data_IF_541571282281
#
_entry.id   IF_541571282281
#
_cell.length_a   1.000
_cell.length_b   1.000
_cell.length_c   1.000
_cell.angle_alpha   90.00
_cell.angle_beta   90.00
_cell.angle_gamma   90.00
#
_symmetry.space_group_name_H-M   'P 1'
#
loop_
_entity.id
_entity.type
_entity.pdbx_description
1 polymer ?
#
# COMPACT_ATOMS: atom_id res chain seq x y z
N UNK A 1 9.74 19.12 8.92
CA UNK A 1 10.18 18.41 7.19
C UNK A 1 8.62 19.37 6.42
N UNK A 2 8.99 19.33 5.45
CA UNK A 2 8.10 20.21 4.11
C UNK A 2 6.88 19.66 4.21
N UNK A 3 5.63 20.89 4.19
CA UNK A 3 4.33 20.36 4.10
C UNK A 3 4.19 19.68 2.41
N UNK A 4 4.71 20.60 1.53
CA UNK A 4 4.81 19.92 0.18
C UNK A 4 6.16 18.61 -0.24
N UNK A 5 5.65 17.87 -1.54
CA UNK A 5 6.52 16.88 -1.85
C UNK A 5 7.55 17.28 -1.98
N UNK A 6 8.54 16.63 -2.03
CA UNK A 6 10.00 17.03 -2.54
C UNK A 6 10.45 15.71 -3.70
N UNK A 7 11.07 16.28 -4.24
CA UNK A 7 12.53 15.28 -4.93
C UNK A 7 13.24 16.22 -5.16
N UNK A 8 14.84 14.77 -5.93
CA UNK A 8 16.07 15.61 -6.38
C UNK A 8 15.99 16.88 -7.50
N UNK A 9 17.36 17.95 -6.79
CA UNK A 9 17.44 18.91 -7.47
C UNK A 9 18.57 18.57 -9.08
N UNK A 10 19.35 17.24 -8.93
CA UNK A 10 19.90 16.68 -10.24
C UNK A 10 19.71 15.31 -10.63
N UNK A 11 20.10 14.70 -11.21
CA UNK A 11 20.41 13.02 -11.09
C UNK A 11 21.85 12.56 -10.90
N UNK A 12 21.66 12.16 -9.70
CA UNK A 12 23.41 11.57 -9.30
C UNK A 12 23.49 9.90 -9.23
N UNK A 13 24.90 9.86 -9.30
CA UNK A 13 24.94 7.95 -9.85
C UNK A 13 26.04 7.73 -8.30
N UNK A 14 25.88 6.36 -8.15
CA UNK A 14 26.74 5.52 -7.30
C UNK A 14 27.35 4.72 -7.94
N UNK A 15 28.51 3.61 -8.02
CA UNK A 15 28.76 2.36 -8.18
C UNK A 15 29.41 1.28 -7.06
N UNK A 16 29.26 0.28 -7.37
CA UNK A 16 29.78 -0.68 -5.94
C UNK A 16 29.74 -1.48 -5.88
N UNK A 17 29.79 -2.72 -5.16
CA UNK A 17 29.36 -3.97 -5.42
C UNK A 17 27.93 -4.26 -4.32
N UNK A 18 27.20 -5.20 -5.05
CA UNK A 18 25.82 -5.56 -3.83
C UNK A 18 26.74 -6.84 -3.02
N UNK A 19 25.59 -6.40 -2.25
CA UNK A 19 25.40 -7.46 -0.97
C UNK A 19 25.42 -8.79 -1.33
N UNK A 20 24.21 -9.27 -1.63
CA UNK A 20 24.29 -10.89 -1.54
C UNK A 20 24.49 -11.17 -2.98
N UNK A 21 24.29 -10.52 -4.24
CA UNK A 21 24.80 -11.27 -5.53
C UNK A 21 26.45 -11.14 -5.59
N UNK A 22 26.88 -9.90 -4.47
CA UNK A 22 28.52 -9.90 -4.92
C UNK A 22 28.62 -8.96 -6.41
N UNK A 23 28.13 -8.81 -7.12
CA UNK A 23 28.30 -8.17 -8.56
C UNK A 23 28.06 -6.40 -8.44
N UNK A 24 29.13 -6.19 -9.30
CA UNK A 24 28.81 -4.63 -9.42
C UNK A 24 27.61 -4.17 -9.99
N UNK A 25 27.30 -3.03 -9.81
CA UNK A 25 26.07 -2.11 -10.23
C UNK A 25 26.64 -0.63 -9.79
N UNK A 26 25.59 0.28 -11.19
CA UNK A 26 25.74 1.61 -11.18
C UNK A 26 23.63 1.80 -10.66
N UNK A 27 23.94 2.25 -9.50
CA UNK A 27 22.80 2.65 -9.34
C UNK A 27 22.51 4.53 -9.62
N UNK A 28 21.33 5.16 -9.76
CA UNK A 28 21.05 6.49 -10.38
C UNK A 28 20.03 6.57 -9.74
N UNK A 29 19.80 8.28 -9.05
CA UNK A 29 18.58 8.04 -8.18
C UNK A 29 18.70 9.62 -9.85
N UNK A 30 16.93 9.59 -9.48
CA UNK A 30 16.50 10.43 -10.98
C UNK A 30 15.81 11.49 -10.30
N UNK A 31 15.50 12.94 -10.30
CA UNK A 31 14.75 13.86 -10.01
C UNK A 31 13.44 12.87 -10.57
N UNK A 32 11.63 13.48 -9.99
CA UNK A 32 10.45 12.77 -10.51
C UNK A 32 9.15 13.96 -10.45
N UNK A 33 8.61 13.80 -11.42
CA UNK A 33 7.26 14.97 -11.20
C UNK A 33 6.34 14.51 -9.92
N UNK A 34 5.73 15.35 -9.35
CA UNK A 34 4.62 15.24 -7.90
C UNK A 34 3.98 13.88 -8.29
N UNK A 35 3.85 13.04 -7.26
CA UNK A 35 2.80 12.17 -7.16
C UNK A 35 3.40 11.09 -7.69
N UNK A 36 4.88 10.96 -8.26
CA UNK A 36 5.74 9.87 -9.15
C UNK A 36 5.80 8.53 -7.71
N UNK A 37 5.86 9.14 -6.60
CA UNK A 37 6.50 7.92 -5.81
C UNK A 37 8.12 7.59 -5.56
N UNK A 38 8.41 6.86 -4.93
CA UNK A 38 9.38 6.00 -5.82
C UNK A 38 9.45 4.84 -6.36
N UNK A 39 10.20 4.82 -7.34
CA UNK A 39 9.86 3.72 -8.12
C UNK A 39 11.48 3.01 -8.52
N UNK A 40 11.57 1.95 -8.53
CA UNK A 40 13.15 1.06 -9.42
C UNK A 40 12.90 0.96 -10.81
N UNK A 41 14.10 1.33 -11.37
CA UNK A 41 13.74 1.15 -13.02
C UNK A 41 15.23 -0.33 -13.27
N UNK A 42 15.18 -1.12 -13.99
CA UNK A 42 15.64 -1.87 -14.29
C UNK A 42 16.35 -1.87 -15.59
N UNK A 43 17.47 -1.27 -15.75
CA UNK A 43 17.84 -0.61 -17.32
C UNK A 43 18.73 -1.56 -17.77
N UNK A 44 19.55 -2.71 -17.27
CA UNK A 44 19.62 -4.09 -17.79
C UNK A 44 18.95 -5.20 -18.29
N UNK A 45 17.29 -4.80 -18.57
CA UNK A 45 16.30 -5.60 -18.68
C UNK A 45 15.31 -4.76 -20.09
N UNK A 46 15.52 -6.05 -20.90
CA UNK A 46 14.95 -5.40 -22.24
C UNK A 46 13.42 -4.71 -21.44
N UNK A 47 13.04 -3.57 -22.49
CA UNK A 47 11.84 -2.99 -21.94
C UNK A 47 11.53 -2.25 -20.32
N UNK A 48 12.71 -1.75 -20.30
CA UNK A 48 13.22 -0.63 -19.33
C UNK A 48 11.82 -0.60 -17.66
N UNK A 49 11.86 -2.13 -17.37
CA UNK A 49 10.96 -2.93 -16.51
C UNK A 49 10.98 -1.80 -15.32
N UNK A 50 9.64 -0.99 -15.17
CA UNK A 50 9.61 -0.13 -13.94
C UNK A 50 9.03 -0.78 -12.81
N UNK A 51 9.34 -0.89 -11.29
CA UNK A 51 8.65 -1.27 -10.45
C UNK A 51 8.16 -0.35 -9.09
N UNK A 52 7.59 -0.46 -8.68
CA UNK A 52 6.85 0.83 -7.89
C UNK A 52 7.07 -0.03 -6.70
N UNK A 53 8.13 1.13 -5.42
CA UNK A 53 8.32 0.64 -4.13
C UNK A 53 7.26 0.80 -3.48
N UNK A 54 6.21 -0.30 -3.53
CA UNK A 54 5.04 -0.12 -2.74
C UNK A 54 5.05 -1.77 -1.89
N UNK A 55 4.34 -2.47 -1.17
CA UNK A 55 4.27 -3.41 -0.44
C UNK A 55 3.63 -4.32 -0.72
N UNK A 56 2.38 -4.12 -1.78
CA UNK A 56 2.30 -4.73 -2.75
C UNK A 56 3.15 -5.85 -3.89
N UNK A 57 4.37 -5.15 -4.18
CA UNK A 57 5.21 -5.90 -4.58
C UNK A 57 6.21 -6.88 -3.83
N UNK A 58 6.43 -6.68 -2.74
CA UNK A 58 7.26 -7.14 -1.57
C UNK A 58 6.75 -8.74 -1.45
N UNK A 59 7.36 -9.96 -2.40
CA UNK A 59 7.10 -11.19 -2.08
C UNK A 59 7.80 -11.81 -1.61
N UNK A 60 9.32 -11.46 -1.39
CA UNK A 60 10.39 -12.52 -0.20
C UNK A 60 10.73 -11.08 0.63
N UNK A 61 11.18 -11.79 2.19
CA UNK A 61 12.07 -10.76 3.54
C UNK A 61 12.90 -11.68 3.83
N UNK A 62 13.60 -12.68 2.77
CA UNK A 62 14.34 -13.62 3.70
C UNK A 62 15.96 -12.81 3.76
N UNK A 63 16.22 -12.09 5.09
CA UNK A 63 17.70 -11.06 4.89
C UNK A 63 17.61 -9.76 4.13
N UNK A 64 16.70 -9.98 3.48
CA UNK A 64 16.77 -8.51 2.52
C UNK A 64 14.88 -8.12 1.86
N UNK A 65 14.19 -7.04 1.58
CA UNK A 65 13.47 -7.17 1.42
C UNK A 65 13.36 -6.61 -0.07
N UNK A 66 12.72 -7.66 -0.96
CA UNK A 66 12.51 -7.75 -2.27
C UNK A 66 11.20 -7.52 -3.18
N UNK A 67 11.31 -6.72 -4.06
CA UNK A 67 10.10 -6.41 -4.94
C UNK A 67 10.65 -7.06 -6.39
N UNK A 68 9.38 -7.63 -6.58
CA UNK A 68 9.26 -8.31 -8.12
C UNK A 68 7.62 -7.64 -8.86
N UNK A 69 8.20 -7.46 -10.07
CA UNK A 69 6.95 -6.94 -10.40
C UNK A 69 7.12 -8.00 -12.28
N UNK A 70 6.90 -9.02 -12.80
CA UNK A 70 6.73 -9.75 -13.81
C UNK A 70 7.92 -10.78 -13.67
N UNK A 71 9.02 -10.08 -14.34
CA UNK A 71 10.24 -11.04 -15.11
C UNK A 71 11.19 -10.06 -13.89
N UNK A 72 10.91 -9.07 -13.64
CA UNK A 72 12.26 -8.20 -12.94
C UNK A 72 11.90 -8.28 -11.07
N UNK A 73 13.22 -8.23 -10.94
CA UNK A 73 13.33 -8.57 -9.10
C UNK A 73 14.84 -7.36 -9.13
N UNK A 74 13.95 -6.22 -7.71
CA UNK A 74 15.01 -5.98 -7.01
C UNK A 74 14.88 -6.03 -5.70
N UNK A 75 16.21 -6.61 -4.76
CA UNK A 75 16.59 -6.83 -3.79
C UNK A 75 17.38 -6.04 -2.62
N UNK A 76 17.12 -5.72 -1.59
CA UNK A 76 17.71 -4.64 -0.78
C UNK A 76 17.74 -3.63 -1.13
N UNK A 77 16.18 -3.51 -0.93
CA UNK A 77 15.76 -1.96 -1.48
C UNK A 77 15.89 -1.18 -0.27
N UNK A 78 15.77 -1.72 1.13
CA UNK A 78 15.26 -0.87 2.46
C UNK A 78 16.70 -0.06 2.77
N UNK A 79 18.28 0.30 1.89
CA UNK A 79 18.61 1.06 2.29
C UNK A 79 18.41 2.68 1.68
N UNK A 80 18.40 2.31 0.62
CA UNK A 80 17.90 3.28 -0.48
C UNK A 80 16.90 4.29 0.05
N UNK A 81 15.33 3.56 0.25
CA UNK A 81 14.19 3.96 0.76
C UNK A 81 14.60 4.16 1.51
N UNK A 82 15.17 3.92 3.02
CA UNK A 82 15.46 4.41 4.02
C UNK A 82 15.96 5.62 3.93
N UNK A 83 16.92 6.00 3.36
CA UNK A 83 17.59 7.44 2.74
C UNK A 83 16.72 8.41 2.41
N UNK A 84 16.09 8.02 0.89
CA UNK A 84 15.29 8.73 0.68
C UNK A 84 14.30 9.36 1.93
N UNK A 85 13.37 8.53 2.44
CA UNK A 85 12.44 8.82 3.59
C UNK A 85 12.88 9.24 4.19
N UNK A 86 13.90 9.07 5.15
CA UNK A 86 14.50 9.85 5.89
C UNK A 86 14.99 11.20 5.58
N UNK A 87 15.50 11.53 4.64
CA UNK A 87 15.93 12.73 4.32
C UNK A 87 14.90 13.40 3.38
N UNK A 88 13.46 12.88 3.48
CA UNK A 88 12.14 13.40 3.03
C UNK A 88 12.32 13.82 1.55
N UNK A 89 12.91 12.47 0.67
CA UNK A 89 12.31 12.90 -0.55
C UNK A 89 10.67 11.74 -0.54
N UNK A 90 9.81 12.83 -2.17
CA UNK A 90 8.66 11.44 -1.88
C UNK A 90 8.59 11.33 -3.39
N UNK A 91 9.49 11.74 -4.37
CA UNK A 91 9.25 11.59 -5.52
C UNK A 91 11.04 11.25 -6.13
N UNK A 92 11.49 9.62 -6.32
CA UNK A 92 12.30 9.74 -7.42
C UNK A 92 12.85 8.49 -8.01
N UNK A 93 12.87 8.17 -9.20
CA UNK A 93 13.30 7.19 -10.44
C UNK A 93 14.45 6.32 -9.64
N UNK A 94 14.56 5.65 -9.28
CA UNK A 94 15.98 4.88 -9.07
C UNK A 94 16.27 3.54 -10.35
N UNK A 95 17.35 4.23 -11.06
CA UNK A 95 17.62 3.44 -11.96
C UNK A 95 18.21 2.63 -11.41
N UNK A 96 19.06 1.38 -12.26
CA UNK A 96 19.96 0.77 -11.70
C UNK A 96 20.10 -0.71 -12.59
N UNK A 97 21.16 -0.98 -12.93
CA UNK A 97 22.11 -2.15 -14.05
C UNK A 97 22.24 -3.26 -13.54
N UNK A 98 21.13 -4.03 -12.21
CA UNK A 98 21.92 -4.93 -11.48
C UNK A 98 20.45 -5.18 -10.63
N UNK A 99 20.05 -6.52 -10.03
CA UNK A 99 19.17 -6.84 -9.48
C UNK A 99 18.87 -6.69 -7.75
N UNK A 100 20.58 -5.75 -7.80
CA UNK A 100 20.85 -5.48 -5.72
C UNK A 100 20.93 -4.11 -6.16
N UNK A 101 20.93 -3.02 -5.33
CA UNK A 101 21.69 -1.77 -4.94
C UNK A 101 22.64 -2.20 -4.62
N UNK A 102 24.12 -1.24 -4.65
CA UNK A 102 25.45 -1.12 -4.07
C UNK A 102 25.47 -0.62 -2.55
N UNK A 103 25.97 -1.89 -1.85
CA UNK A 103 26.01 -1.77 -0.16
C UNK A 103 26.83 -0.70 -0.15
N UNK A 104 27.36 -0.68 -0.24
CA UNK A 104 28.92 0.20 0.22
C UNK A 104 29.22 0.03 1.51
N UNK A 105 29.22 0.40 2.53
CA UNK A 105 29.66 0.46 3.64
C UNK A 105 28.91 -0.35 4.33
N UNK A 106 27.91 -0.74 4.12
CA UNK A 106 26.79 -1.09 4.87
C UNK A 106 25.65 -0.48 5.45
N UNK A 107 25.90 0.94 5.64
CA UNK A 107 24.95 1.48 6.01
C UNK A 107 24.10 2.73 5.09
N UNK A 108 23.16 3.41 5.22
CA UNK A 108 22.69 4.54 4.26
C UNK A 108 23.73 5.50 3.65
N UNK A 109 24.33 5.50 4.84
CA UNK A 109 25.29 6.75 4.64
C UNK A 109 25.77 7.48 2.96
N UNK A 110 26.00 6.52 2.31
CA UNK A 110 26.18 6.96 0.51
C UNK A 110 25.44 7.43 -0.14
N UNK A 111 24.14 6.84 0.65
CA UNK A 111 22.77 7.67 -0.06
C UNK A 111 22.41 9.20 0.34
N UNK A 112 22.62 8.97 1.54
CA UNK A 112 22.23 10.44 2.02
C UNK A 112 23.23 11.60 1.44
N UNK A 113 24.63 10.99 1.25
CA UNK A 113 25.28 12.11 0.39
C UNK A 113 25.05 12.19 -0.99
N UNK A 114 24.59 11.20 -1.58
CA UNK A 114 24.15 11.02 -2.80
C UNK A 114 23.09 12.29 -3.33
N UNK A 115 22.00 11.52 -1.75
CA UNK A 115 20.97 12.89 -2.19
C UNK A 115 21.49 14.41 -1.88
N UNK A 116 22.36 14.85 -0.64
CA UNK A 116 22.72 16.03 -0.03
C UNK A 116 23.67 17.00 -1.54
N UNK A 117 24.12 15.84 -2.39
CA UNK A 117 24.34 16.17 -3.31
C UNK A 117 23.75 16.63 -4.71
N UNK A 118 22.67 15.97 -4.66
CA UNK A 118 21.71 16.17 -5.91
C UNK A 118 20.48 17.59 -5.09
N UNK A 119 20.95 17.77 -4.29
CA UNK A 119 20.14 18.24 -3.25
C UNK A 119 18.34 18.36 -3.70
N UNK A 120 18.10 19.04 -2.59
CA UNK A 120 16.35 18.60 -2.26
C UNK A 120 15.58 19.68 -2.78
N UNK A 121 14.49 19.59 -3.90
CA UNK A 121 13.41 20.62 -4.07
C UNK A 121 12.46 20.01 -4.10
N UNK A 122 11.51 21.07 -3.28
CA UNK A 122 10.31 21.72 -2.98
C UNK A 122 9.24 21.80 -4.31
N UNK A 123 8.31 20.18 -4.35
CA UNK A 123 7.43 20.56 -5.42
C UNK A 123 5.82 21.12 -5.15
N UNK A 124 4.84 21.97 -6.13
CA UNK A 124 4.32 22.99 -6.11
C UNK A 124 2.73 21.69 -5.43
N UNK A 125 3.13 20.80 -4.51
CA UNK A 125 1.46 19.49 -4.59
C UNK A 125 1.71 19.09 -2.95
N UNK A 126 0.85 19.11 -2.13
CA UNK A 126 0.64 18.86 -0.74
C UNK A 126 1.52 17.18 -0.69
N UNK A 127 2.12 17.12 0.49
CA UNK A 127 2.63 15.79 0.86
C UNK A 127 1.32 15.18 1.30
N UNK A 128 1.28 14.19 1.01
CA UNK A 128 0.54 12.92 1.42
C UNK A 128 0.96 12.27 2.23
N UNK A 129 -0.23 12.35 3.85
CA UNK A 129 0.43 11.94 5.24
C UNK A 129 -0.59 10.19 5.91
N UNK A 130 0.12 9.73 6.13
CA UNK A 130 -1.03 8.28 6.68
C UNK A 130 -0.44 8.88 8.33
N UNK A 131 -2.06 9.35 8.77
CA UNK A 131 -2.20 9.25 9.84
C UNK A 131 -2.99 8.54 10.81
N UNK A 132 -1.70 7.47 11.88
CA UNK A 132 -2.31 6.37 12.07
C UNK A 132 -3.45 6.86 13.52
N UNK A 133 -4.41 6.65 13.43
CA UNK A 133 -5.69 6.78 14.43
C UNK A 133 -5.95 6.05 15.27
N UNK A 134 -5.55 4.85 15.10
CA UNK A 134 -5.39 3.52 15.86
C UNK A 134 -4.90 2.50 15.84
N UNK A 135 -4.42 2.34 16.86
CA UNK A 135 -3.15 1.39 17.73
C UNK A 135 -3.48 -0.06 16.74
N UNK A 136 -2.45 -0.51 15.64
CA UNK A 136 -1.99 -1.27 15.17
C UNK A 136 -0.92 -2.03 15.72
N UNK A 137 -1.24 -3.77 16.42
CA UNK A 137 -0.56 -4.64 16.94
C UNK A 137 -0.06 -5.59 15.65
N UNK A 138 0.91 -5.97 15.77
CA UNK A 138 1.66 -7.49 15.60
C UNK A 138 2.56 -7.74 16.15
N UNK A 139 1.92 -9.62 16.42
CA UNK A 139 3.00 -10.63 17.06
C UNK A 139 3.41 -11.55 15.89
N UNK A 140 4.79 -12.14 16.16
CA UNK A 140 5.05 -13.10 15.11
C UNK A 140 5.12 -14.08 16.10
N UNK A 141 5.47 -15.55 15.86
CA UNK A 141 5.75 -16.90 16.22
C UNK A 141 6.83 -16.87 16.99
N UNK A 142 7.86 -15.82 15.79
CA UNK A 142 9.47 -15.76 16.87
C UNK A 142 9.63 -15.06 17.50
N UNK A 143 8.42 -14.14 18.19
CA UNK A 143 8.32 -13.23 19.68
C UNK A 143 8.88 -12.09 18.89
N UNK A 144 8.80 -11.94 17.77
CA UNK A 144 9.10 -10.11 17.23
C UNK A 144 7.67 -9.79 17.75
N UNK A 145 7.85 -8.19 17.95
CA UNK A 145 6.59 -7.07 18.59
C UNK A 145 6.44 -5.80 17.53
N UNK A 146 5.85 -5.79 16.66
CA UNK A 146 5.23 -4.47 15.91
C UNK A 146 4.27 -3.61 16.48
N UNK A 147 4.64 -2.23 17.54
CA UNK A 147 3.13 -1.64 17.35
C UNK A 147 3.66 -0.22 16.65
N UNK A 148 2.33 0.09 15.78
CA UNK A 148 1.89 1.30 15.67
C UNK A 148 1.12 2.38 16.44
N UNK A 149 1.20 3.15 16.99
CA UNK A 149 0.13 4.12 17.82
C UNK A 149 0.42 5.80 17.43
N UNK A 150 -0.87 6.26 17.30
CA UNK A 150 -0.89 7.80 16.93
C UNK A 150 0.20 8.62 17.66
N UNK A 151 0.69 9.58 16.75
CA UNK A 151 1.53 10.56 16.95
C UNK A 151 1.51 11.66 15.79
N UNK A 152 1.76 13.02 16.51
CA UNK A 152 2.04 13.89 15.54
C UNK A 152 3.19 13.81 14.66
N UNK A 153 4.09 12.87 14.89
CA UNK A 153 5.52 12.65 14.23
C UNK A 153 5.96 11.42 13.93
N UNK A 154 6.53 11.02 13.14
CA UNK A 154 7.17 10.21 12.45
C UNK A 154 8.13 9.75 13.34
N UNK A 155 7.98 8.91 14.63
CA UNK A 155 9.00 8.42 15.74
C UNK A 155 9.19 6.67 15.69
N UNK A 156 10.14 6.30 16.04
CA UNK A 156 10.65 4.72 16.11
C UNK A 156 11.25 4.61 17.78
N UNK A 157 11.07 3.95 18.38
CA UNK A 157 11.39 2.96 19.33
C UNK A 157 11.52 1.83 19.30
N UNK A 158 13.17 1.37 19.31
CA UNK A 158 13.09 -0.21 18.93
C UNK A 158 14.07 -0.70 20.39
N UNK A 159 13.82 -1.92 20.41
CA UNK A 159 14.42 -2.96 21.34
C UNK A 159 15.04 -4.06 20.24
N UNK A 160 16.51 -4.26 19.58
CA UNK A 160 16.90 -5.44 19.12
C UNK A 160 17.05 -5.68 20.40
N UNK A 161 17.19 -7.42 20.35
CA UNK A 161 17.61 -7.94 21.39
C UNK A 161 18.19 -9.83 20.54
N UNK A 162 19.54 -9.53 21.22
CA UNK A 162 20.74 -10.53 20.50
C UNK A 162 20.66 -11.73 20.81
N UNK A 163 21.48 -13.34 20.37
CA UNK A 163 20.72 -14.48 20.51
C UNK A 163 21.08 -14.45 22.08
N UNK A 164 20.78 -15.15 23.05
CA UNK A 164 21.12 -14.91 24.34
C UNK A 164 20.44 -14.06 25.12
N UNK A 165 20.18 -13.08 25.11
CA UNK A 165 20.31 -11.67 25.07
C UNK A 165 21.22 -10.55 24.78
N UNK A 166 22.41 -11.22 24.47
CA UNK A 166 23.29 -10.12 24.28
C UNK A 166 23.40 -9.27 23.38
N UNK A 167 24.05 -8.35 23.31
CA UNK A 167 23.39 -6.75 22.56
C UNK A 167 22.25 -6.61 22.62
N UNK A 168 21.48 -6.69 23.61
CA UNK A 168 20.36 -5.94 24.23
C UNK A 168 20.56 -4.50 24.04
N UNK A 169 19.93 -3.92 22.90
CA UNK A 169 20.01 -2.59 22.49
C UNK A 169 18.81 -1.98 22.52
N UNK A 170 18.44 -0.78 22.92
CA UNK A 170 17.59 0.49 22.56
C UNK A 170 17.69 1.75 21.91
N UNK A 171 17.08 1.96 21.33
CA UNK A 171 17.16 3.54 20.78
C UNK A 171 15.65 4.14 20.58
N UNK A 172 14.89 5.38 20.72
CA UNK A 172 14.07 5.61 20.36
C UNK A 172 14.32 7.08 19.74
N UNK A 173 13.92 7.49 18.53
CA UNK A 173 14.09 8.89 18.02
C UNK A 173 12.82 9.29 17.08
N UNK A 174 12.66 10.80 17.08
CA UNK A 174 11.79 10.73 16.02
C UNK A 174 12.63 10.57 14.25
N UNK A 175 12.26 10.45 13.50
CA UNK A 175 12.63 10.78 12.09
C UNK A 175 12.19 11.99 11.78
N UNK A 176 13.45 12.50 11.01
CA UNK A 176 13.58 14.08 10.66
C UNK A 176 14.97 14.24 9.90
N UNK A 177 15.25 14.99 9.07
CA UNK A 177 16.36 14.42 8.04
C UNK A 177 17.30 14.71 8.78
N UNK A 178 17.60 15.76 9.66
CA UNK A 178 18.86 16.10 10.18
C UNK A 178 18.96 15.36 11.60
N UNK A 179 18.06 14.24 12.18
CA UNK A 179 18.38 13.40 13.14
C UNK A 179 18.71 12.26 12.46
N UNK A 180 17.79 11.83 10.90
CA UNK A 180 18.17 10.56 10.32
C UNK A 180 19.70 11.04 9.87
N UNK A 181 19.93 11.48 9.04
CA UNK A 181 21.31 12.52 8.50
C UNK A 181 22.54 11.39 9.75
N UNK A 182 22.40 12.13 10.98
CA UNK A 182 23.22 12.05 12.20
C UNK A 182 23.47 10.49 12.60
N UNK A 183 22.06 10.28 13.21
CA UNK A 183 21.92 9.46 14.24
C UNK A 183 22.11 8.29 13.51
N UNK A 184 21.23 7.91 12.50
CA UNK A 184 20.38 6.31 11.46
C UNK A 184 21.14 6.22 10.32
N UNK A 185 21.26 6.77 9.54
CA UNK A 185 22.25 7.07 8.22
C UNK A 185 23.37 6.18 8.44
N UNK A 186 24.25 6.77 9.32
CA UNK A 186 25.72 6.37 9.82
C UNK A 186 25.83 4.36 10.00
N UNK A 187 25.13 3.75 10.88
CA UNK A 187 24.57 2.81 11.02
C UNK A 187 24.83 1.55 10.19
N UNK A 188 25.66 0.25 10.76
CA UNK A 188 25.97 -0.50 9.47
C UNK A 188 25.37 -1.50 9.48
N UNK A 189 24.94 -2.39 8.43
CA UNK A 189 24.90 -3.90 8.76
C UNK A 189 25.21 -4.82 9.38
N UNK A 190 24.76 -5.32 10.28
CA UNK A 190 25.57 -6.84 11.18
C UNK A 190 24.72 -8.11 10.92
N UNK A 191 25.77 -8.89 10.93
CA UNK A 191 25.59 -10.54 11.65
C UNK A 191 26.00 -11.31 12.45
N UNK A 192 25.56 -12.15 12.91
CA UNK A 192 26.57 -13.21 13.62
C UNK A 192 26.94 -14.05 12.84
N UNK A 193 27.91 -14.40 13.69
CA UNK A 193 28.99 -14.84 12.88
C UNK A 193 28.50 -16.92 12.42
N UNK A 194 27.79 -17.02 13.14
CA UNK A 194 27.48 -18.54 13.86
C UNK A 194 26.23 -18.58 11.86
N UNK A 195 25.56 -17.37 11.73
CA UNK A 195 24.43 -17.07 10.25
C UNK A 195 25.48 -17.40 9.03
N UNK A 196 27.01 -16.51 9.07
CA UNK A 196 27.64 -16.27 7.74
C UNK A 196 27.85 -17.67 6.99
N UNK A 197 28.05 -18.81 7.42
CA UNK A 197 28.13 -19.74 6.94
C UNK A 197 26.77 -20.52 6.27
N UNK A 198 25.64 -20.32 7.18
CA UNK A 198 24.17 -20.73 6.41
C UNK A 198 24.21 -19.71 5.43
N UNK A 199 24.78 -19.05 5.41
CA UNK A 199 23.75 -17.55 4.56
C UNK A 199 24.96 -18.33 3.34
N UNK A 200 26.18 -17.98 3.06
CA UNK A 200 27.01 -18.81 2.17
C UNK A 200 26.59 -19.97 1.78
N UNK A 201 25.61 -20.78 2.49
CA UNK A 201 25.96 -22.02 1.97
C UNK A 201 24.19 -22.00 1.19
N UNK A 202 23.24 -21.00 1.30
CA UNK A 202 22.15 -20.61 0.19
C UNK A 202 22.43 -19.94 -0.85
N UNK A 203 24.01 -19.40 -0.72
CA UNK A 203 24.29 -18.13 -2.13
C UNK A 203 24.40 -16.95 -1.78
N UNK A 204 23.74 -16.29 -0.31
CA UNK A 204 24.11 -15.21 -0.36
C UNK A 204 25.11 -14.97 0.24
N UNK A 205 24.70 -12.96 0.80
CA UNK A 205 26.09 -12.57 0.82
C UNK A 205 27.69 -12.94 0.30
N UNK A 206 27.44 -12.97 -1.06
CA UNK A 206 28.73 -13.45 -1.75
C UNK A 206 29.70 -12.03 -2.05
N UNK A 207 29.14 -11.03 -2.11
CA UNK A 207 29.66 -9.49 -1.73
C UNK A 207 30.20 -8.90 -0.28
N UNK A 208 29.52 -9.85 0.86
CA UNK A 208 30.00 -9.94 2.32
C UNK A 208 31.40 -9.83 2.61
N UNK A 209 32.00 -8.73 3.42
CA UNK A 209 33.15 -8.32 3.78
C UNK A 209 33.06 -7.49 4.88
N UNK A 210 34.17 -7.77 6.06
CA UNK A 210 33.95 -6.88 7.17
C UNK A 210 34.24 -5.19 6.73
N UNK A 211 34.25 -4.90 5.45
CA UNK A 211 34.03 -3.63 4.57
C UNK A 211 32.72 -3.09 4.95
N UNK A 212 31.94 -4.02 4.61
CA UNK A 212 30.34 -3.70 4.40
C UNK A 212 29.42 -4.47 5.35
N UNK A 213 29.75 -4.80 6.51
CA UNK A 213 28.89 -5.24 7.88
C UNK A 213 30.14 -5.51 8.69
N UNK A 214 29.66 -5.41 9.97
CA UNK A 214 29.93 -5.79 11.19
C UNK A 214 29.91 -7.34 11.78
N UNK A 215 30.77 -8.27 11.83
CA UNK A 215 30.53 -9.48 12.33
C UNK A 215 30.68 -9.42 13.43
N UNK A 216 29.60 -10.27 14.40
CA UNK A 216 29.12 -10.26 15.64
C UNK A 216 29.74 -11.99 15.83
N UNK A 217 30.94 -12.06 16.39
CA UNK A 217 31.22 -13.68 16.80
C UNK A 217 31.49 -13.66 18.52
N UNK A 218 30.45 -14.09 19.00
CA UNK A 218 30.61 -14.42 21.14
C UNK A 218 30.36 -12.99 21.49
N UNK A 219 31.05 -12.38 22.10
CA UNK A 219 31.40 -11.16 22.49
C UNK A 219 31.93 -10.14 22.10
N UNK A 220 32.86 -10.57 20.43
CA UNK A 220 33.63 -10.02 19.75
C UNK A 220 32.91 -9.50 18.81
N UNK A 221 33.22 -8.00 18.69
CA UNK A 221 32.33 -7.66 17.57
C UNK A 221 33.49 -7.01 16.39
N UNK A 222 33.24 -7.56 14.98
CA UNK A 222 34.56 -7.62 14.12
C UNK A 222 33.93 -6.45 12.80
N UNK A 223 35.19 -5.48 12.11
CA UNK A 223 34.44 -4.62 11.72
C UNK A 223 35.94 -4.20 10.91
N UNK A 224 35.81 -3.10 10.04
CA UNK A 224 37.00 -2.57 9.53
C UNK A 224 37.14 -1.44 10.21
N UNK A 225 36.19 -0.84 11.27
CA UNK A 225 36.64 0.05 12.22
C UNK A 225 35.65 0.04 13.41
N UNK A 226 36.05 0.90 14.60
CA UNK A 226 35.62 0.35 15.55
C UNK A 226 33.75 0.70 15.37
N UNK A 227 32.79 0.31 16.25
CA UNK A 227 31.39 0.90 16.08
C UNK A 227 31.58 2.63 16.21
N UNK A 228 30.57 2.83 15.45
CA UNK A 228 30.24 4.42 15.18
C UNK A 228 29.45 4.83 16.21
N UNK A 229 28.10 3.75 16.92
CA UNK A 229 27.91 4.53 17.83
C UNK A 229 27.96 3.02 19.27
N UNK A 230 27.70 3.70 20.28
CA UNK A 230 27.60 2.04 21.47
C UNK A 230 26.16 1.14 21.01
N UNK A 231 24.91 1.87 20.30
CA UNK A 231 24.24 1.25 20.36
C UNK A 231 23.72 1.07 18.57
N UNK A 232 24.78 0.81 17.83
CA UNK A 232 24.85 0.66 16.97
C UNK A 232 23.56 0.01 15.97
N UNK A 233 23.82 -1.06 16.64
CA UNK A 233 23.04 -2.53 15.91
C UNK A 233 21.33 -2.41 15.88
N UNK A 234 20.75 -1.28 17.01
CA UNK A 234 19.44 -1.09 17.25
C UNK A 234 19.31 -0.15 16.18
N UNK A 235 20.44 1.30 16.08
CA UNK A 235 20.13 2.16 15.11
C UNK A 235 19.97 1.46 13.63
N UNK A 236 20.77 0.75 13.72
CA UNK A 236 20.51 -0.58 11.95
C UNK A 236 18.95 -0.72 11.92
N UNK A 237 18.65 -1.21 12.87
CA UNK A 237 17.33 -2.04 12.82
C UNK A 237 16.19 -0.82 12.75
N UNK A 238 16.48 0.46 13.27
CA UNK A 238 15.69 1.50 12.91
C UNK A 238 15.43 1.83 11.36
N UNK A 239 16.97 2.33 10.80
CA UNK A 239 17.03 2.43 9.42
C UNK A 239 16.29 1.05 8.49
N UNK A 240 16.48 -0.42 8.56
CA UNK A 240 15.57 -0.83 7.96
C UNK A 240 13.99 -0.61 7.99
N UNK A 241 13.58 -0.51 9.41
CA UNK A 241 12.02 -0.44 10.10
C UNK A 241 11.79 1.10 9.05
N UNK A 242 12.37 2.13 8.86
CA UNK A 242 12.23 3.61 8.08
C UNK A 242 12.53 2.98 6.43
N UNK A 243 13.01 2.10 6.04
CA UNK A 243 13.18 1.64 4.19
C UNK A 243 12.10 0.98 4.10
N UNK A 244 11.64 -0.31 5.28
CA UNK A 244 10.90 -1.13 4.84
C UNK A 244 9.21 -0.47 4.86
N UNK A 245 8.78 0.44 5.56
CA UNK A 245 7.87 1.42 5.64
C UNK A 245 7.80 2.50 4.49
N UNK A 246 8.32 2.51 4.02
CA UNK A 246 8.62 3.60 2.80
C UNK A 246 7.68 2.83 2.16
N UNK A 247 7.68 1.65 1.76
CA UNK A 247 6.94 0.81 0.98
C UNK A 247 5.49 1.08 1.09
N UNK A 248 5.26 1.93 1.84
CA UNK A 248 3.74 2.50 2.41
C UNK A 248 3.01 3.44 1.09
N UNK A 249 4.51 4.27 0.39
CA UNK A 249 4.24 5.11 -0.28
C UNK A 249 3.92 6.48 -0.05
N UNK A 250 3.66 6.63 1.23
CA UNK A 250 3.49 7.91 1.99
C UNK A 250 4.21 7.98 3.24
N UNK A 251 4.71 8.94 3.58
CA UNK A 251 4.97 9.47 4.80
C UNK A 251 3.93 9.52 6.25
N UNK A 252 4.30 8.93 7.02
CA UNK A 252 3.85 8.67 8.35
C UNK A 252 3.66 9.61 9.15
N UNK A 253 2.49 9.76 10.31
CA UNK A 253 2.77 10.11 11.79
C UNK A 253 2.09 9.25 12.35
N UNK A 254 2.92 8.95 13.13
CA UNK A 254 2.76 7.90 14.07
C UNK A 254 4.11 7.13 14.79
N UNK A 255 3.86 6.29 15.81
CA UNK A 255 4.91 6.07 16.52
C UNK A 255 4.78 4.70 16.75
N UNK A 256 6.01 4.44 15.94
CA UNK A 256 6.60 2.24 15.88
C UNK A 256 7.11 2.16 17.25
N UNK A 257 6.83 1.33 17.26
CA UNK A 257 7.14 0.71 18.87
C UNK A 257 7.69 -1.12 18.45
N UNK A 258 8.91 -1.29 18.72
CA UNK A 258 9.69 -2.59 17.85
C UNK A 258 10.15 -2.74 18.82
N UNK A 259 9.81 -4.55 19.04
CA UNK A 259 11.13 -5.66 19.94
C UNK A 259 11.48 -6.69 18.80
N UNK A 260 12.44 -6.67 18.31
CA UNK A 260 13.31 -7.54 17.40
C UNK A 260 12.74 -7.47 15.73
N UNK A 261 12.70 -6.45 15.62
CA UNK A 261 12.51 -6.35 14.41
C UNK A 261 13.26 -6.55 13.14
N UNK A 262 12.31 -7.37 11.88
CA UNK A 262 13.12 -7.81 11.00
C UNK A 262 12.21 -7.80 9.58
N UNK A 263 12.74 -7.64 8.39
CA UNK A 263 12.50 -7.02 7.18
C UNK A 263 10.63 -8.40 7.17
N UNK A 264 10.55 -9.29 7.77
CA UNK A 264 9.47 -9.57 8.00
C UNK A 264 8.41 -9.11 8.64
N UNK A 265 8.44 -9.04 9.71
CA UNK A 265 7.61 -8.08 10.95
C UNK A 265 7.40 -6.89 10.54
N UNK A 266 8.46 -6.10 9.56
CA UNK A 266 8.33 -4.80 9.26
C UNK A 266 7.24 -4.96 7.78
N UNK A 267 6.82 -5.78 6.96
CA UNK A 267 6.44 -6.02 6.09
C UNK A 267 5.10 -6.51 6.78
N UNK A 268 4.70 -7.01 7.43
CA UNK A 268 3.74 -7.54 8.12
C UNK A 268 3.05 -6.15 8.71
N UNK A 269 3.76 -5.25 9.66
CA UNK A 269 3.16 -3.68 9.99
C UNK A 269 2.76 -2.88 8.73
N UNK A 270 3.49 -2.89 7.85
CA UNK A 270 3.57 -1.90 6.28
C UNK A 270 2.10 -2.71 6.10
N UNK A 271 1.86 -4.05 5.62
CA UNK A 271 0.53 -4.40 5.03
C UNK A 271 -0.81 -4.25 5.83
N UNK A 272 -0.34 -4.21 7.28
CA UNK A 272 -2.12 -4.07 8.68
C UNK A 272 -2.41 -2.71 8.28
N UNK A 273 -1.03 -1.48 8.06
CA UNK A 273 -1.49 -0.05 8.33
C UNK A 273 -2.20 0.40 6.62
N UNK A 274 -1.23 -0.46 5.84
CA UNK A 274 -1.94 0.04 4.02
C UNK A 274 -3.23 -0.97 4.26
N UNK A 275 -3.74 -1.98 4.82
CA UNK A 275 -5.29 -2.45 5.07
C UNK A 275 -6.31 -1.61 6.17
N UNK A 276 -5.62 -1.11 6.89
CA UNK A 276 -6.49 -0.26 8.08
C UNK A 276 -6.71 1.74 6.75
N UNK A 277 -5.76 1.49 6.61
CA UNK A 277 -6.14 3.14 5.31
C UNK A 277 -7.36 2.78 4.35
N UNK A 278 -7.26 1.87 3.74
CA UNK A 278 -8.03 1.26 3.12
C UNK A 278 -9.45 1.02 3.37
N UNK A 279 -9.17 0.25 4.76
CA UNK A 279 -10.87 0.86 5.55
C UNK A 279 -11.24 1.88 5.60
N UNK A 280 -10.43 2.88 6.10
CA UNK A 280 -10.88 4.34 6.58
C UNK A 280 -11.30 5.09 5.51
N UNK A 281 -10.90 4.79 4.50
CA UNK A 281 -11.19 5.67 3.29
C UNK A 281 -12.26 5.20 2.33
N UNK A 282 -12.90 3.72 3.28
CA UNK A 282 -13.94 3.15 2.67
C UNK A 282 -14.88 3.32 3.77
N UNK A 283 -14.80 4.05 4.76
CA UNK A 283 -15.71 4.30 5.68
C UNK A 283 -16.07 5.85 5.54
N UNK A 284 -15.50 6.62 4.77
CA UNK A 284 -15.12 7.57 4.20
C UNK A 284 -16.07 7.67 2.74
N UNK A 285 -17.54 7.67 2.68
CA UNK A 285 -18.23 8.26 1.61
C UNK A 285 -17.41 8.53 0.47
N UNK A 286 -17.52 8.06 -0.69
CA UNK A 286 -16.48 8.66 -1.90
C UNK A 286 -17.66 10.47 -1.43
N UNK A 287 -15.89 11.01 -1.16
CA UNK A 287 -16.50 12.45 -1.31
C UNK A 287 -17.21 12.79 -2.32
N UNK A 288 -18.46 13.09 -1.98
CA UNK A 288 -18.95 14.18 -2.88
C UNK A 288 -18.55 15.06 -3.55
N UNK A 289 -18.02 14.78 -4.27
CA UNK A 289 -16.92 16.34 -5.07
C UNK A 289 -18.35 16.12 -6.03
N UNK A 290 -19.22 17.09 -6.02
CA UNK A 290 -19.75 17.51 -7.17
C UNK A 290 -18.52 17.86 -8.82
N UNK A 291 -18.08 16.69 -8.90
CA UNK A 291 -17.85 17.13 -10.76
C UNK A 291 -18.58 16.96 -11.57
N UNK A 292 -19.87 18.04 -11.47
CA UNK A 292 -20.37 18.19 -12.79
C UNK A 292 -21.78 17.17 -13.03
N UNK A 293 -22.25 16.16 -11.84
CA UNK A 293 -22.89 14.95 -12.44
C UNK A 293 -24.07 15.02 -11.22
N UNK A 294 -25.24 14.72 -11.28
CA UNK A 294 -26.58 14.94 -10.28
C UNK A 294 -26.32 13.92 -9.22
N UNK A 295 -25.91 14.21 -8.22
CA UNK A 295 -26.32 13.62 -7.14
C UNK A 295 -28.03 13.11 -7.05
N UNK A 296 -28.66 11.77 -7.49
CA UNK A 296 -29.58 11.73 -7.14
C UNK A 296 -30.45 11.03 -5.62
N UNK A 297 -31.29 11.62 -4.87
CA UNK A 297 -31.44 11.39 -3.83
C UNK A 297 -32.71 10.21 -4.25
N UNK A 298 -33.46 9.93 -3.47
CA UNK A 298 -34.44 8.29 -3.23
C UNK A 298 -35.52 8.95 -3.91
N UNK A 299 -35.77 10.01 -3.81
CA UNK A 299 -37.29 10.89 -4.16
C UNK A 299 -36.41 10.57 -5.94
N UNK A 300 -35.97 10.95 -6.69
CA UNK A 300 -35.00 11.10 -7.94
C UNK A 300 -34.72 9.59 -8.40
N UNK A 301 -34.58 8.45 -7.52
CA UNK A 301 -34.29 7.80 -8.00
C UNK A 301 -35.41 6.35 -8.12
N UNK A 302 -36.41 6.82 -7.70
CA UNK A 302 -38.19 6.45 -7.67
C UNK A 302 -38.63 7.31 -8.97
N UNK A 303 -38.16 8.32 -9.52
CA UNK A 303 -38.58 9.06 -10.68
C UNK A 303 -38.06 8.01 -11.81
N UNK A 304 -36.93 7.32 -11.84
CA UNK A 304 -35.95 6.84 -13.01
C UNK A 304 -36.56 5.16 -12.71
N UNK A 305 -36.47 4.84 -11.60
CA UNK A 305 -37.02 3.24 -11.38
C UNK A 305 -38.46 2.96 -10.61
N UNK A 306 -38.91 2.17 -11.53
CA UNK A 306 -40.93 1.79 -10.90
C UNK A 306 -40.35 1.01 -9.83
N UNK A 307 -39.33 0.18 -9.53
CA UNK A 307 -39.09 -0.58 -8.17
C UNK A 307 -39.60 0.28 -6.41
N UNK A 308 -40.15 -0.02 -6.14
CA UNK A 308 -40.65 0.38 -4.66
C UNK A 308 -40.30 -0.92 -3.48
N UNK A 309 -40.93 -0.59 -2.36
CA UNK A 309 -40.98 -1.25 -1.00
C UNK A 309 -41.41 -2.44 -1.48
N UNK A 310 -41.19 -3.70 -1.24
CA UNK A 310 -39.73 -3.89 -0.16
C UNK A 310 -38.82 -4.11 -1.39
N UNK A 311 -38.41 -4.25 -2.64
CA UNK A 311 -37.73 -4.48 -3.83
C UNK A 311 -36.75 -3.14 -4.46
N UNK A 312 -36.60 -1.85 -3.92
CA UNK A 312 -36.20 -0.84 -4.32
C UNK A 312 -34.72 -1.17 -3.46
N UNK A 313 -33.57 -1.42 -3.79
CA UNK A 313 -32.63 -1.59 -3.61
C UNK A 313 -31.64 -0.69 -3.52
N UNK A 314 -31.98 0.29 -3.45
CA UNK A 314 -30.78 1.14 -3.69
C UNK A 314 -30.97 3.06 -2.99
N UNK A 315 -30.67 3.46 -2.06
CA UNK A 315 -31.37 4.56 -1.23
C UNK A 315 -31.21 6.01 -1.75
N UNK A 316 -29.47 5.90 -2.25
CA UNK A 316 -29.35 7.01 -3.10
C UNK A 316 -27.82 6.74 -4.39
N UNK A 317 -28.04 8.14 -5.14
CA UNK A 317 -27.13 7.80 -6.16
C UNK A 317 -25.76 8.96 -5.68
N UNK A 318 -24.28 8.35 -5.15
CA UNK A 318 -23.57 9.17 -4.71
C UNK A 318 -22.18 9.47 -5.87
N UNK A 319 -22.41 9.30 -6.30
CA UNK A 319 -21.41 9.45 -7.64
C UNK A 319 -21.67 8.80 -9.76
N UNK A 320 -21.32 9.82 -10.33
CA UNK A 320 -22.21 9.10 -11.96
C UNK A 320 -20.80 9.79 -12.87
N UNK A 321 -19.73 9.19 -13.46
CA UNK A 321 -19.49 9.50 -14.26
C UNK A 321 -19.44 9.32 -15.82
N UNK A 322 -19.79 10.50 -16.63
CA UNK A 322 -20.24 10.48 -17.66
C UNK A 322 -21.70 9.59 -17.68
N UNK A 323 -21.79 8.86 -18.76
CA UNK A 323 -22.77 7.89 -18.65
C UNK A 323 -22.48 6.75 -18.66
N UNK A 324 -21.42 6.20 -18.08
CA UNK A 324 -20.76 4.73 -18.56
C UNK A 324 -20.65 4.21 -16.54
N UNK A 325 -20.50 5.11 -15.90
CA UNK A 325 -20.41 4.46 -14.42
C UNK A 325 -21.56 5.15 -13.51
N UNK A 326 -21.54 4.61 -12.55
CA UNK A 326 -22.69 4.84 -11.52
C UNK A 326 -22.28 4.24 -10.16
N UNK A 327 -22.07 5.19 -9.09
CA UNK A 327 -22.21 4.42 -8.00
C UNK A 327 -23.55 5.11 -7.04
N UNK A 328 -24.25 3.96 -6.66
CA UNK A 328 -25.18 3.54 -5.69
C UNK A 328 -25.02 3.21 -4.17
N UNK A 329 -25.91 3.19 -3.26
CA UNK A 329 -25.89 3.92 -2.28
C UNK A 329 -26.91 2.36 -1.66
N UNK A 330 -26.92 1.18 -0.75
CA UNK A 330 -28.34 0.61 0.01
C UNK A 330 -27.44 0.93 1.65
N UNK A 331 -28.44 1.19 2.55
CA UNK A 331 -28.53 0.77 3.80
C UNK A 331 -28.86 -0.57 4.05
N UNK A 332 -28.00 -1.35 4.60
CA UNK A 332 -28.30 -2.67 5.12
C UNK A 332 -28.74 -2.62 6.40
N UNK A 333 -30.28 -2.45 6.98
CA UNK A 333 -30.87 -2.38 8.12
C UNK A 333 -31.78 -3.47 8.25
N UNK A 334 -31.83 -3.76 9.45
CA UNK A 334 -32.76 -5.10 10.03
C UNK A 334 -33.92 -4.53 10.07
N UNK A 335 -34.66 -3.63 9.37
CA UNK A 335 -35.63 -3.38 8.87
C UNK A 335 -36.16 -4.52 7.42
N UNK A 336 -35.02 -4.59 6.66
CA UNK A 336 -35.36 -5.35 5.67
C UNK A 336 -36.55 -7.17 5.65
N UNK A 337 -37.15 -7.08 5.04
CA UNK A 337 -38.05 -8.08 5.19
C UNK A 337 -37.59 -9.49 4.93
N UNK A 338 -36.24 -9.39 4.21
CA UNK A 338 -35.52 -10.76 3.84
C UNK A 338 -34.57 -11.37 5.05
N UNK A 339 -34.98 -10.61 6.06
CA UNK A 339 -33.81 -10.97 7.11
C UNK A 339 -34.98 -11.78 8.43
N UNK A 340 -36.25 -11.80 8.13
CA UNK A 340 -36.94 -12.76 8.62
C UNK A 340 -37.02 -13.91 8.58
N UNK A 341 -36.40 -14.45 7.31
CA UNK A 341 -36.25 -15.99 6.86
C UNK A 341 -35.34 -16.13 6.61
N UNK A 342 -33.56 -15.16 6.08
CA UNK A 342 -32.54 -15.29 5.61
C UNK A 342 -31.19 -14.81 6.55
N UNK A 343 -31.20 -15.61 7.94
CA UNK A 343 -31.51 -16.85 8.48
C UNK A 343 -31.92 -16.18 9.74
N UNK A 344 -33.46 -17.30 10.32
CA UNK A 344 -33.59 -16.48 11.82
C UNK A 344 -32.34 -16.89 12.87
N UNK A 345 -32.15 -15.91 13.42
CA UNK A 345 -30.87 -15.69 14.52
C UNK A 345 -29.34 -15.72 13.82
N UNK A 346 -29.65 -15.11 12.56
CA UNK A 346 -28.10 -15.02 11.48
C UNK A 346 -28.72 -14.40 10.36
N UNK A 347 -28.78 -13.54 10.53
CA UNK A 347 -29.11 -12.34 9.41
C UNK A 347 -27.89 -11.84 8.41
N UNK A 348 -28.23 -12.56 7.23
CA UNK A 348 -27.14 -11.96 6.23
C UNK A 348 -28.61 -11.91 5.18
N UNK A 349 -27.61 -10.55 4.12
CA UNK A 349 -28.27 -10.30 2.86
C UNK A 349 -28.17 -11.30 1.87
N UNK A 350 -29.55 -11.69 1.27
CA UNK A 350 -29.33 -12.78 0.40
C UNK A 350 -28.10 -11.95 -0.84
N UNK A 351 -27.19 -12.71 -1.62
CA UNK A 351 -26.92 -12.57 -2.57
C UNK A 351 -27.26 -12.11 -3.65
N UNK A 352 -28.31 -12.79 -4.17
CA UNK A 352 -29.20 -12.42 -5.24
C UNK A 352 -29.65 -10.84 -5.53
N UNK A 353 -30.03 -10.73 -4.05
CA UNK A 353 -30.30 -9.04 -3.84
C UNK A 353 -29.27 -8.03 -3.82
N UNK A 354 -28.28 -8.49 -3.60
CA UNK A 354 -26.95 -8.00 -3.89
C UNK A 354 -26.62 -7.66 -5.54
N UNK A 355 -26.99 -8.54 -6.43
CA UNK A 355 -27.34 -8.46 -7.88
C UNK A 355 -28.57 -7.95 -8.23
N UNK A 356 -29.44 -7.47 -7.81
CA UNK A 356 -30.36 -6.70 -8.11
C UNK A 356 -30.06 -5.42 -7.85
N UNK A 357 -29.48 -4.68 -6.45
CA UNK A 357 -29.04 -3.47 -6.11
C UNK A 357 -28.14 -3.17 -7.08
N UNK A 358 -27.49 -4.31 -7.76
CA UNK A 358 -26.67 -3.79 -9.22
C UNK A 358 -27.22 -3.49 -10.01
N UNK A 359 -28.15 -4.10 -10.69
CA UNK A 359 -28.72 -4.53 -11.38
C UNK A 359 -29.49 -3.41 -11.81
N UNK A 360 -30.23 -2.35 -10.44
CA UNK A 360 -30.88 -1.50 -9.83
C UNK A 360 -29.97 -0.04 -10.82
N UNK A 361 -28.59 0.16 -9.56
CA UNK A 361 -28.24 0.75 -10.45
C UNK A 361 -27.35 1.18 -11.60
N UNK A 362 -26.99 -0.32 -12.19
CA UNK A 362 -27.22 -0.10 -13.72
C UNK A 362 -28.16 0.20 -14.54
N UNK A 363 -29.43 -0.02 -14.15
CA UNK A 363 -30.86 0.87 -14.95
C UNK A 363 -30.65 1.87 -14.95
N UNK A 364 -30.28 2.46 -13.89
CA UNK A 364 -29.86 4.06 -13.65
C UNK A 364 -29.48 4.83 -14.95
N UNK A 365 -28.29 3.97 -15.29
CA UNK A 365 -27.49 4.53 -16.11
C UNK A 365 -28.66 4.44 -17.37
N UNK A 366 -28.78 3.25 -17.95
CA UNK A 366 -29.71 3.62 -19.45
C UNK A 366 -30.93 4.40 -19.49
N UNK A 367 -31.57 4.36 -17.99
CA UNK A 367 -32.91 5.01 -18.04
C UNK A 367 -32.71 6.75 -18.14
N UNK A 368 -31.17 7.01 -17.86
CA UNK A 368 -31.40 8.43 -18.05
C UNK A 368 -30.86 8.76 -19.66
N UNK A 369 -30.70 8.24 -20.05
CA UNK A 369 -30.62 8.21 -21.89
C UNK A 369 -31.33 9.07 -21.74
N UNK A 370 -31.63 10.33 -23.13
CA UNK A 370 -32.32 11.08 -23.89
C UNK A 370 -33.35 9.34 -24.36
N UNK A 371 -34.76 9.65 -24.30
CA UNK A 371 -35.19 8.44 -24.74
C UNK A 371 -36.19 7.90 -24.57
N UNK A 372 -35.27 7.31 -22.74
CA UNK A 372 -35.92 6.09 -21.92
C UNK A 372 -36.74 6.48 -21.02
N UNK A 373 -36.61 7.89 -21.05
CA UNK A 373 -37.80 7.78 -19.68
C UNK A 373 -38.50 7.24 -19.70
N UNK A 374 -39.27 6.58 -18.99
CA UNK A 374 -40.46 6.24 -18.24
C UNK A 374 -40.57 4.53 -18.77
N UNK A 375 -39.59 4.27 -19.07
CA UNK A 375 -39.49 2.89 -19.68
C UNK A 375 -38.58 1.35 -18.65
N UNK A 376 -38.89 0.61 -18.69
CA UNK A 376 -38.48 -0.67 -17.79
C UNK A 376 -37.10 -1.02 -18.23
N UNK A 377 -35.60 -0.82 -17.20
CA UNK A 377 -34.67 -2.13 -17.52
C UNK A 377 -35.20 -3.33 -16.77
N UNK A 378 -35.04 -4.71 -18.04
CA UNK A 378 -35.06 -5.93 -17.94
C UNK A 378 -33.71 -6.91 -17.36
N UNK A 379 -33.36 -6.91 -15.96
CA UNK A 379 -32.26 -7.97 -16.00
C UNK A 379 -32.39 -8.83 -16.62
N UNK A 380 -31.33 -9.52 -17.67
CA UNK A 380 -31.45 -10.66 -18.84
C UNK A 380 -30.03 -11.88 -18.50
N UNK A 381 -29.39 -11.08 -17.95
CA UNK A 381 -28.25 -12.52 -17.32
C UNK A 381 -27.65 -11.76 -16.44
N UNK A 382 -26.87 -12.91 -15.53
CA UNK A 382 -25.78 -12.63 -14.71
C UNK A 382 -24.89 -13.32 -15.22
N UNK A 383 -23.32 -13.34 -15.41
CA UNK A 383 -22.03 -14.36 -15.77
C UNK A 383 -21.11 -13.75 -14.72
N UNK A 384 -20.07 -14.37 -14.03
CA UNK A 384 -19.07 -14.54 -13.42
C UNK A 384 -19.64 -13.68 -12.15
N UNK A 385 -20.21 -14.44 -11.12
CA UNK A 385 -21.12 -14.00 -10.49
C UNK A 385 -20.14 -14.29 -8.99
N UNK A 386 -19.78 -13.27 -8.05
CA UNK A 386 -19.23 -14.14 -7.02
C UNK A 386 -19.50 -13.50 -5.97
N UNK A 387 -19.98 -14.43 -4.63
CA UNK A 387 -19.92 -13.73 -3.41
C UNK A 387 -18.95 -14.49 -2.55
N UNK A 388 -18.13 -13.26 -1.91
CA UNK A 388 -17.29 -13.14 -1.44
C UNK A 388 -16.85 -12.98 0.38
N UNK A 389 -18.39 -12.17 1.32
CA UNK A 389 -18.33 -11.86 2.44
C UNK A 389 -19.97 -12.03 2.42
N UNK A 390 -19.99 -11.90 3.60
CA UNK A 390 -21.40 -11.95 3.68
C UNK A 390 -21.44 -10.42 4.07
N UNK A 391 -22.68 -10.01 3.54
CA UNK A 391 -23.40 -8.49 3.55
C UNK A 391 -24.33 -8.52 5.08
N UNK A 392 -24.34 -8.11 5.81
CA UNK A 392 -25.26 -8.05 7.43
C UNK A 392 -26.06 -6.79 7.65
N UNK A 393 -26.88 -6.54 8.66
CA UNK A 393 -27.64 -5.38 9.06
C UNK A 393 -26.85 -4.45 9.72
N UNK A 394 -26.34 -3.34 9.31
CA UNK A 394 -25.74 -2.65 10.02
C UNK A 394 -24.90 -1.97 9.20
N UNK A 395 -24.29 -2.74 7.40
CA UNK A 395 -23.48 -2.31 6.56
C UNK A 395 -23.84 -1.32 5.86
N UNK A 396 -23.24 -0.10 5.34
CA UNK A 396 -23.10 0.30 3.89
C UNK A 396 -23.19 0.01 2.78
N UNK A 397 -23.99 -0.58 1.61
CA UNK A 397 -23.19 -1.38 0.23
C UNK A 397 -23.35 -0.58 -0.23
N UNK A 398 -22.07 -0.04 -0.98
CA UNK A 398 -21.34 0.53 -1.83
C UNK A 398 -21.83 -0.25 -3.34
N UNK A 399 -22.63 0.65 -4.18
CA UNK A 399 -22.66 -0.27 -5.71
C UNK A 399 -22.15 0.44 -6.50
N UNK A 400 -20.49 -0.69 -7.20
CA UNK A 400 -20.24 0.09 -8.49
C UNK A 400 -20.61 -0.09 -9.66
N UNK A 401 -21.23 -0.03 -10.19
CA UNK A 401 -21.49 -0.49 -12.24
C UNK A 401 -21.22 0.15 -13.08
N UNK A 402 -20.16 -0.46 -14.22
CA UNK A 402 -19.10 0.37 -15.27
C UNK A 402 -20.32 -0.32 -16.55
N UNK A 403 -21.10 0.57 -17.36
CA UNK A 403 -20.99 -0.19 -18.60
C UNK A 403 -20.36 -0.37 -19.61
N UNK A 404 -19.82 -1.82 -19.84
CA UNK A 404 -18.57 -1.99 -20.66
C UNK A 404 -19.38 -2.18 -22.23
N UNK A 405 -20.52 -2.17 -22.78
CA UNK A 405 -20.88 -2.19 -23.89
C UNK A 405 -22.53 -1.65 -23.90
N UNK A 406 -22.53 -1.08 -24.85
CA UNK A 406 -23.84 -0.41 -25.55
C UNK A 406 -24.24 -1.03 -27.05
N UNK A 407 -25.61 -1.68 -27.09
CA UNK A 407 -25.99 -1.67 -28.13
C UNK A 407 -27.18 -1.18 -28.57
N UNK A 408 -27.30 0.03 -29.37
CA UNK A 408 -28.04 0.86 -29.14
C UNK A 408 -28.70 1.69 -28.20
N UNK A 409 -29.74 1.64 -27.74
CA UNK A 409 -30.70 2.56 -26.64
C UNK A 409 -30.96 1.24 -25.65
N UNK A 410 -30.93 0.05 -26.46
CA UNK A 410 -32.08 -0.55 -25.25
C UNK A 410 -30.95 -2.06 -25.25
N UNK A 411 -29.91 -2.27 -25.24
CA UNK A 411 -29.31 -3.44 -24.41
C UNK A 411 -27.82 -2.92 -24.34
N UNK A 412 -27.61 -3.10 -23.05
CA UNK A 412 -26.48 -2.71 -22.20
C UNK A 412 -25.73 -4.30 -21.76
N UNK A 413 -24.17 -4.35 -21.90
CA UNK A 413 -23.29 -4.96 -20.85
C UNK A 413 -22.84 -4.13 -19.58
N UNK A 414 -22.65 -4.45 -18.91
CA UNK A 414 -22.42 -3.74 -17.40
C UNK A 414 -21.57 -4.81 -16.65
N UNK A 415 -20.35 -4.59 -15.97
CA UNK A 415 -19.51 -4.87 -14.95
C UNK A 415 -20.21 -4.22 -13.32
N UNK A 416 -20.34 -5.00 -12.68
CA UNK A 416 -21.22 -4.93 -11.37
C UNK A 416 -20.29 -5.13 -10.20
N UNK A 417 -20.36 -4.26 -9.18
CA UNK A 417 -19.25 -4.89 -7.36
C UNK A 417 -20.03 -4.20 -6.59
N UNK A 418 -20.61 -5.04 -5.58
CA UNK A 418 -20.47 -4.42 -3.72
C UNK A 418 -19.80 -4.47 -3.16
N UNK A 419 -19.52 -3.57 -2.30
CA UNK A 419 -18.55 -2.89 -1.86
C UNK A 419 -18.78 -2.30 -0.09
N UNK A 420 -18.62 -3.28 0.82
CA UNK A 420 -18.91 -3.39 2.26
C UNK A 420 -17.60 -2.39 2.84
N UNK A 421 -17.50 -1.87 3.89
CA UNK A 421 -15.44 -1.39 4.85
C UNK A 421 -14.59 -1.81 3.93
N UNK A 422 -14.60 -1.37 2.38
CA UNK A 422 -13.46 -1.37 1.45
C UNK A 422 -13.35 -2.19 0.61
N UNK A 423 -14.05 -3.58 0.86
CA UNK A 423 -13.69 -5.05 0.48
C UNK A 423 -14.75 -5.10 -0.15
N UNK A 424 -14.70 -5.80 -1.38
CA UNK A 424 -15.20 -6.47 -2.37
C UNK A 424 -16.15 -7.31 -1.97
N UNK A 425 -17.53 -7.05 -1.73
CA UNK A 425 -18.46 -8.50 -1.19
C UNK A 425 -18.90 -9.12 -2.22
N UNK A 426 -19.27 -8.78 -3.31
CA UNK A 426 -19.64 -9.61 -4.44
C UNK A 426 -19.34 -8.72 -5.96
N UNK A 427 -19.69 -9.55 -7.11
CA UNK A 427 -19.13 -9.04 -7.97
C UNK A 427 -19.73 -9.74 -9.30
N UNK A 428 -20.63 -8.90 -10.20
CA UNK A 428 -20.97 -9.92 -11.39
C UNK A 428 -21.14 -9.45 -12.92
N UNK A 429 -20.99 -10.07 -14.23
CA UNK A 429 -21.14 -9.01 -15.36
C UNK A 429 -22.41 -9.51 -15.54
N UNK A 430 -23.16 -8.38 -16.12
CA UNK A 430 -24.88 -7.95 -16.37
C UNK A 430 -25.17 -7.70 -17.53
N UNK A 431 -26.19 -8.16 -18.01
CA UNK A 431 -26.91 -7.67 -19.49
C UNK A 431 -28.04 -7.37 -19.07
N UNK A 432 -28.73 -6.42 -19.78
CA UNK A 432 -29.77 -5.08 -19.63
C UNK A 432 -30.24 -5.10 -20.56
N UNK A 433 -31.73 -5.58 -20.80
CA UNK A 433 -32.23 -5.04 -21.57
C UNK A 433 -33.69 -3.66 -21.23
N UNK A 434 -33.66 -3.02 -22.07
CA UNK A 434 -34.78 -1.73 -21.76
C UNK A 434 -36.05 -1.78 -22.65
N UNK A 435 -36.99 -1.72 -22.30
CA UNK A 435 -38.13 -1.90 -22.34
C UNK A 435 -39.64 -0.91 -22.67
N UNK A 436 -40.36 -0.58 -23.57
CA UNK A 436 -41.42 -0.19 -22.50
C UNK A 436 -42.40 -1.11 -22.07
N UNK A 437 -43.50 -0.19 -21.12
CA UNK A 437 -43.93 -0.92 -20.02
C UNK A 437 -45.09 -1.49 -20.78
#
# INVERSE_FOLDING_TARGET
MSLNQCTLGQSVSVSGASLHTGGSVVLTLHPAPPGHGMKFKRADLPGETVIDARIDHVKTVERATTLIEGNAKVQTVEHVLSALTGMGVDNCLIEMDASEPPIGDGSAKQYVELIKKAGIVEQQVARAFYEVTEPIHIETKGGSLMTIVPDSKFRVSCTNVGPDGRFTQFFSTEITPAIYEKEIAPARTFVYYEDVKPLMDKGLIKGGSLENAVVIRGEQVLGKEPLRFKDEFVRHKILDIVGDLALLGRNIKGHVIAVMPGHGPNADLCRAIAKQQARAKALIPPAITPKGGDILDVNDVMKLLPHRYPFLMVDRIVALDGETKCTGVKNVTMNEQYFQGHFPGHPVMPGVLQLEAMAQVGSILLLRIPGNAGRIGYFMSADEVKFRKPVVPGDTLFIEVELTTKKGRSIAKAKGRCIVNGEVVSEAEMLFGIVDP
#
